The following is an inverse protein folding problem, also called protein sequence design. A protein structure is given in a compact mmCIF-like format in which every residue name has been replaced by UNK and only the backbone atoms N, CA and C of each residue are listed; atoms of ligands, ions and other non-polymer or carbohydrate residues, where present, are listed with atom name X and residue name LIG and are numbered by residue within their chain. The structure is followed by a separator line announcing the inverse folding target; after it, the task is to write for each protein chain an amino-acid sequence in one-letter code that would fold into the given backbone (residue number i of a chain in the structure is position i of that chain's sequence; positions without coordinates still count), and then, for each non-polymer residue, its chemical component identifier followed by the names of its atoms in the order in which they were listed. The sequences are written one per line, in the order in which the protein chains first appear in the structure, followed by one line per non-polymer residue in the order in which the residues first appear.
data_IF_589141275928
#
_entry.id   IF_589141275928
#
_cell.length_a   1.000
_cell.length_b   1.000
_cell.length_c   1.000
_cell.angle_alpha   90.00
_cell.angle_beta   90.00
_cell.angle_gamma   90.00
#
_symmetry.space_group_name_H-M   'P 1'
#
loop_
_entity.id
_entity.type
_entity.pdbx_description
1 polymer ?
#
# COMPACT_ATOMS: atom_id res chain seq x y z
N UNK A 1 -16.93 3.79 13.21
CA UNK A 1 -17.03 3.22 12.43
C UNK A 1 -17.94 3.17 11.02
N UNK A 2 -17.99 4.58 10.70
CA UNK A 2 -18.65 5.02 9.04
C UNK A 2 -17.78 5.06 7.88
N UNK A 3 -16.72 4.68 8.56
CA UNK A 3 -15.35 5.00 7.29
C UNK A 3 -15.33 3.98 6.45
N UNK A 4 -14.88 2.92 7.32
CA UNK A 4 -14.54 1.50 6.71
C UNK A 4 -15.71 0.98 6.31
N UNK A 5 -17.12 1.43 6.80
CA UNK A 5 -18.36 1.10 6.00
C UNK A 5 -18.30 1.65 4.68
N UNK A 6 -18.17 2.77 4.57
CA UNK A 6 -18.08 3.92 3.58
C UNK A 6 -17.20 3.01 2.32
N UNK A 7 -16.06 2.69 2.70
CA UNK A 7 -14.59 1.75 2.02
C UNK A 7 -15.49 0.51 1.35
N UNK A 8 -16.17 0.03 1.97
CA UNK A 8 -16.95 -1.35 1.16
C UNK A 8 -17.69 -1.11 0.44
N UNK A 9 -18.45 0.33 0.69
CA UNK A 9 -19.58 0.41 -0.41
C UNK A 9 -19.56 1.15 -1.90
N UNK A 10 -18.11 1.40 -1.53
CA UNK A 10 -17.32 2.30 -2.98
C UNK A 10 -17.05 1.36 -4.01
N UNK A 11 -17.68 1.43 -5.35
CA UNK A 11 -17.56 1.27 -6.51
C UNK A 11 -15.94 1.21 -7.24
N UNK A 12 -15.32 1.71 -6.68
CA UNK A 12 -14.24 2.21 -6.97
C UNK A 12 -12.92 1.54 -6.43
N UNK A 13 -12.00 1.55 -6.90
CA UNK A 13 -10.93 0.24 -6.50
C UNK A 13 -10.04 1.54 -5.24
N UNK A 14 -10.00 0.47 -4.00
CA UNK A 14 -9.22 1.04 -3.05
C UNK A 14 -7.63 0.57 -3.00
N UNK A 15 -6.72 1.09 -3.35
CA UNK A 15 -5.56 1.23 -3.21
C UNK A 15 -4.78 1.63 -2.18
N UNK A 16 -3.65 0.56 -1.33
CA UNK A 16 -3.27 1.05 -0.10
C UNK A 16 -2.04 1.17 -0.63
N UNK A 17 -1.18 2.51 -0.17
CA UNK A 17 0.25 2.21 -0.29
C UNK A 17 1.07 2.14 0.92
N UNK A 18 1.60 0.94 0.66
CA UNK A 18 2.29 0.58 2.20
C UNK A 18 3.73 1.92 2.43
N UNK A 19 4.32 1.53 3.93
CA UNK A 19 5.15 2.39 4.29
C UNK A 19 6.69 1.78 3.87
N UNK A 20 7.63 3.23 3.44
CA UNK A 20 8.61 2.75 3.30
C UNK A 20 9.40 1.64 4.01
N UNK A 21 8.96 1.98 5.33
CA UNK A 21 9.84 1.55 6.18
C UNK A 21 8.99 1.43 8.02
N UNK A 22 9.23 0.52 8.70
CA UNK A 22 8.76 0.48 9.96
C UNK A 22 8.69 1.26 10.71
N UNK A 23 7.64 2.21 11.37
CA UNK A 23 8.01 3.13 11.52
C UNK A 23 8.12 3.06 13.41
N UNK A 24 9.23 3.29 14.11
CA UNK A 24 9.39 2.57 15.15
C UNK A 24 8.47 2.86 16.60
N UNK A 25 7.67 3.09 16.52
CA UNK A 25 6.49 3.14 17.70
C UNK A 25 5.04 2.86 17.11
N UNK A 26 4.70 1.96 16.04
CA UNK A 26 3.77 1.60 16.00
C UNK A 26 3.50 0.06 14.62
N UNK A 27 5.35 -0.11 14.30
CA UNK A 27 4.97 -0.78 13.09
C UNK A 27 6.47 -1.59 13.35
N UNK A 28 7.15 -1.35 14.29
CA UNK A 28 8.35 -2.77 14.19
C UNK A 28 8.42 -3.83 13.92
N UNK A 29 9.10 -4.44 13.07
CA UNK A 29 8.90 -5.61 12.41
C UNK A 29 7.71 -5.52 11.66
N UNK A 30 7.15 -5.16 10.99
CA UNK A 30 5.76 -4.83 9.81
C UNK A 30 6.59 -4.73 8.33
N UNK A 31 6.62 -6.16 7.48
CA UNK A 31 6.59 -6.45 6.43
C UNK A 31 5.16 -5.74 5.57
N UNK A 32 4.82 -6.38 4.60
CA UNK A 32 3.62 -5.96 3.64
C UNK A 32 2.65 -6.27 4.28
N UNK A 33 2.89 -7.94 4.36
CA UNK A 33 1.97 -8.65 4.64
C UNK A 33 1.11 -8.64 5.88
N UNK A 34 1.92 -7.97 7.07
CA UNK A 34 1.81 -7.93 8.60
C UNK A 34 1.06 -6.51 8.39
N UNK A 35 1.19 -5.08 7.69
CA UNK A 35 0.20 -4.05 6.94
C UNK A 35 -0.99 -4.77 6.75
N UNK A 36 -1.12 -5.53 5.31
CA UNK A 36 -2.70 -6.10 5.01
C UNK A 36 -3.32 -6.92 6.30
N UNK A 37 -2.75 -7.65 7.06
CA UNK A 37 -3.45 -8.37 8.07
C UNK A 37 -4.04 -7.58 9.05
N UNK A 38 -3.39 -6.08 9.23
CA UNK A 38 -3.52 -5.12 10.12
C UNK A 38 -4.76 -4.25 9.37
N UNK A 39 -4.42 -4.35 8.36
CA UNK A 39 -5.92 -3.42 7.62
C UNK A 39 -7.13 -3.99 7.81
N UNK A 40 -6.90 -5.60 7.83
CA UNK A 40 -7.99 -6.86 7.49
C UNK A 40 -8.54 -6.76 9.10
N UNK A 41 -7.85 -6.58 10.00
CA UNK A 41 -8.65 -6.68 11.19
C UNK A 41 -9.50 -5.70 11.58
N UNK A 42 -9.23 -4.67 11.07
CA UNK A 42 -10.08 -3.38 10.68
C UNK A 42 -11.68 -3.05 9.60
N UNK A 43 -11.50 -4.38 8.80
CA UNK A 43 -12.18 -4.62 7.87
C UNK A 43 -11.75 -3.84 6.39
N UNK A 44 -10.25 -3.29 6.49
CA UNK A 44 -10.06 -2.75 5.29
C UNK A 44 -9.61 -3.59 4.27
N UNK A 45 -10.03 -3.87 3.00
CA UNK A 45 -9.52 -5.15 2.15
C UNK A 45 -9.25 -4.16 1.13
N UNK A 46 -8.03 -3.86 0.33
CA UNK A 46 -7.46 -2.77 -0.40
C UNK A 46 -7.68 -4.06 -1.79
N UNK A 47 -7.57 -3.57 -3.10
CA UNK A 47 -7.90 -4.13 -4.26
C UNK A 47 -6.81 -4.32 -5.04
N UNK A 48 -5.43 -3.07 -4.47
CA UNK A 48 -4.23 -3.10 -4.68
C UNK A 48 -3.40 -2.56 -3.78
N UNK A 49 -2.59 -3.53 -3.18
CA UNK A 49 -1.02 -3.18 -2.21
C UNK A 49 0.15 -2.40 -3.24
N UNK A 50 0.02 -1.13 -3.21
CA UNK A 50 1.48 -0.14 -3.61
C UNK A 50 2.59 -0.81 -2.51
N UNK A 51 4.00 -1.21 -2.99
CA UNK A 51 5.05 -1.04 -2.34
C UNK A 51 6.45 -1.01 -2.68
N UNK A 52 7.16 -0.73 -1.82
CA UNK A 52 8.29 -0.54 -2.48
C UNK A 52 9.74 -1.74 -2.82
N UNK A 53 9.97 -2.59 -3.33
CA UNK A 53 10.48 -3.26 -2.84
C UNK A 53 12.06 -3.44 -2.90
N UNK A 54 12.45 -2.26 -2.85
CA UNK A 54 13.89 -1.73 -2.31
C UNK A 54 13.92 -1.44 -1.01
N UNK A 55 12.48 -1.37 -0.59
CA UNK A 55 12.12 -0.26 0.87
C UNK A 55 11.69 -1.43 1.87
N UNK A 56 10.56 -2.65 1.32
CA UNK A 56 10.11 -3.49 2.33
C UNK A 56 9.69 -4.47 2.07
N UNK A 57 9.87 -5.91 2.45
CA UNK A 57 9.74 -7.42 1.97
C UNK A 57 8.38 -7.28 2.47
N UNK A 58 8.21 -8.92 2.39
CA UNK A 58 7.27 -9.77 2.84
C UNK A 58 5.89 -9.64 1.45
N UNK A 59 5.85 -8.81 0.13
CA UNK A 59 4.64 -8.97 -0.57
C UNK A 59 4.18 -9.96 -1.42
N UNK A 60 5.16 -11.10 -0.99
CA UNK A 60 5.25 -12.84 -1.67
C UNK A 60 3.69 -13.34 -0.88
N UNK A 61 3.58 -12.81 0.33
CA UNK A 61 2.15 -13.76 0.63
C UNK A 61 0.88 -12.84 0.74
N UNK A 62 0.99 -11.79 -0.15
CA UNK A 62 -0.35 -10.70 -1.17
C UNK A 62 -0.31 -10.91 -2.02
N UNK A 63 -1.29 -11.45 -2.29
CA UNK A 63 -1.60 -12.10 -3.63
C UNK A 63 -1.72 -10.47 -4.92
N UNK A 64 -2.52 -9.38 -4.31
CA UNK A 64 -2.59 -7.92 -4.73
C UNK A 64 -1.46 -6.96 -5.29
N UNK A 65 -0.28 -7.61 -4.01
CA UNK A 65 1.13 -7.03 -4.23
C UNK A 65 1.26 -6.21 -5.34
N UNK A 66 0.97 -4.84 -5.46
CA UNK A 66 2.13 -4.40 -6.80
C UNK A 66 3.23 -3.99 -6.52
N UNK A 67 4.76 -4.07 -7.02
CA UNK A 67 5.72 -3.55 -6.63
C UNK A 67 5.93 -2.03 -7.61
N UNK A 68 6.27 -1.25 -7.34
CA UNK A 68 6.92 0.14 -8.06
C UNK A 68 7.98 0.61 -7.03
N UNK A 69 8.99 1.77 -8.11
CA UNK A 69 10.25 2.36 -7.14
C UNK A 69 8.70 3.54 -6.56
N UNK A 70 9.07 3.63 -4.95
CA UNK A 70 8.15 4.98 -4.63
C UNK A 70 8.88 5.93 -3.31
N UNK A 71 9.94 5.33 -3.22
CA UNK A 71 11.23 6.11 -2.39
C UNK A 71 11.60 7.24 -3.15
N UNK A 72 11.90 8.47 -2.68
CA UNK A 72 12.62 9.41 -2.80
C UNK A 72 14.60 8.85 -2.88
N UNK A 73 15.29 9.62 -3.62
CA UNK A 73 16.35 9.06 -3.54
C UNK A 73 17.04 9.16 -1.74
N UNK A 74 16.16 10.05 -0.99
CA UNK A 74 16.97 10.22 0.75
C UNK A 74 16.39 9.16 1.68
N UNK A 75 15.13 8.75 0.81
CA UNK A 75 14.47 7.41 1.05
C UNK A 75 13.84 7.81 2.59
N UNK A 76 13.48 8.77 2.72
CA UNK A 76 12.98 9.50 3.99
C UNK A 76 11.66 9.53 3.93
N UNK A 77 10.60 9.65 2.60
CA UNK A 77 9.79 9.92 1.96
C UNK A 77 9.46 8.74 0.71
N UNK A 78 8.06 9.14 0.41
CA UNK A 78 7.83 8.60 -1.22
C UNK A 78 8.12 9.77 -1.96
N UNK A 79 8.16 9.78 -3.12
CA UNK A 79 8.67 10.77 -4.10
C UNK A 79 7.01 10.77 -4.83
N UNK A 80 6.38 12.14 -4.86
CA UNK A 80 4.86 12.60 -5.55
C UNK A 80 5.25 11.88 -6.77
N UNK A 81 6.34 11.97 -8.11
CA UNK A 81 6.20 12.00 -8.70
C UNK A 81 6.46 10.39 -9.47
N UNK A 82 6.94 9.62 -8.75
CA UNK A 82 6.51 8.16 -8.96
C UNK A 82 5.63 7.84 -8.57
N UNK A 83 4.88 8.54 -7.37
CA UNK A 83 3.52 8.03 -6.87
C UNK A 83 2.26 8.24 -8.15
N UNK A 84 2.15 10.09 -8.62
CA UNK A 84 1.71 9.59 -9.67
C UNK A 84 2.02 8.95 -11.05
N UNK A 85 3.54 8.25 -11.32
CA UNK A 85 3.14 7.24 -12.28
C UNK A 85 2.64 5.84 -12.25
N UNK A 86 2.81 5.52 -10.94
CA UNK A 86 2.40 4.05 -10.13
C UNK A 86 0.77 4.60 -10.48
N UNK A 87 0.53 4.96 -9.99
CA UNK A 87 -1.40 5.96 -9.73
C UNK A 87 -1.97 6.16 -11.42
N UNK A 88 -1.12 6.46 -12.43
CA UNK A 88 -1.22 6.95 -13.65
C UNK A 88 -1.35 5.33 -14.37
N UNK A 89 -0.48 4.60 -13.98
CA UNK A 89 -0.42 2.86 -14.39
C UNK A 89 -1.52 1.82 -14.04
N UNK A 90 -1.77 1.95 -12.72
CA UNK A 90 -3.38 1.53 -12.35
C UNK A 90 -4.21 1.73 -13.20
N UNK A 91 -4.52 3.25 -13.14
CA UNK A 91 -6.32 3.33 -14.11
C UNK A 91 -5.92 2.95 -15.70
N UNK A 92 -4.69 2.72 -15.87
CA UNK A 92 -4.53 2.71 -17.45
C UNK A 92 -4.70 1.35 -17.64
N UNK A 93 -4.65 0.53 -16.61
CA UNK A 93 -4.85 -1.18 -16.48
C UNK A 93 -6.31 -1.62 -15.95
N UNK A 94 -7.14 -0.43 -15.65
CA UNK A 94 -8.70 -0.57 -15.44
C UNK A 94 -8.67 -1.14 -14.30
N UNK A 95 -7.97 -1.49 -13.22
CA UNK A 95 -7.79 -1.67 -11.73
C UNK A 95 -8.95 -1.01 -11.46
#
# INVERSE_FOLDING_TARGET
PGISEALGELDAPLVYVCNLRPQRSETAGYDVAAHVEALARHGIHPDVVLHDPAEIGGADQVANATPAPLARPDRLAHDPALLAEAFGELVRRGC
#
